data_IF_410565524851
#
_entry.id   IF_410565524851
#
_cell.length_a   1.000
_cell.length_b   1.000
_cell.length_c   1.000
_cell.angle_alpha   90.00
_cell.angle_beta   90.00
_cell.angle_gamma   90.00
#
_symmetry.space_group_name_H-M   'P 1'
#
loop_
_entity.id
_entity.type
_entity.pdbx_description
1 polymer ?
#
# COMPACT_ATOMS: atom_id res chain seq x y z
N UNK A 1 16.17 -23.48 -8.47
CA UNK A 1 16.92 -22.09 -7.52
C UNK A 1 18.38 -22.54 -7.03
N UNK A 2 18.83 -21.75 -6.85
CA UNK A 2 20.01 -22.31 -6.14
C UNK A 2 19.54 -22.08 -4.19
N UNK A 3 20.02 -22.87 -3.68
CA UNK A 3 19.59 -23.06 -2.01
C UNK A 3 20.42 -21.93 -1.32
N UNK A 4 19.52 -21.13 -0.51
CA UNK A 4 19.89 -20.03 0.22
C UNK A 4 20.88 -20.70 0.91
N UNK A 5 22.47 -20.40 1.18
CA UNK A 5 23.39 -21.22 2.19
C UNK A 5 22.55 -20.50 3.58
N UNK A 6 22.51 -21.46 4.65
CA UNK A 6 22.16 -21.00 5.83
C UNK A 6 22.95 -20.27 6.21
N UNK A 7 24.66 -20.30 5.76
CA UNK A 7 25.56 -19.34 6.38
C UNK A 7 24.79 -17.97 6.01
N UNK A 8 24.19 -17.64 5.16
CA UNK A 8 23.65 -16.22 4.53
C UNK A 8 22.41 -15.99 5.40
N UNK A 9 21.59 -16.59 5.75
CA UNK A 9 20.44 -16.67 6.99
C UNK A 9 21.22 -16.26 7.98
N UNK A 10 22.17 -17.01 8.72
CA UNK A 10 22.80 -16.70 9.99
C UNK A 10 23.45 -15.18 10.33
N UNK A 11 23.97 -14.81 8.69
CA UNK A 11 24.42 -13.58 8.30
C UNK A 11 23.64 -12.38 8.89
N UNK A 12 22.67 -12.49 7.86
CA UNK A 12 21.31 -11.72 7.79
C UNK A 12 20.88 -11.39 9.32
N UNK A 13 20.65 -12.71 10.06
CA UNK A 13 19.50 -12.13 10.97
C UNK A 13 20.82 -11.58 12.45
N UNK A 14 22.17 -11.92 12.41
CA UNK A 14 23.23 -11.09 12.72
C UNK A 14 23.25 -9.27 12.69
N UNK A 15 22.84 -9.14 11.56
CA UNK A 15 23.01 -7.94 10.73
C UNK A 15 21.36 -7.38 11.44
N UNK A 16 20.48 -8.16 11.30
CA UNK A 16 19.14 -7.81 11.92
C UNK A 16 19.63 -7.30 13.10
N UNK A 17 19.85 -8.24 14.36
CA UNK A 17 19.83 -7.96 15.45
C UNK A 17 20.65 -6.58 16.06
N UNK A 18 21.51 -6.31 15.16
CA UNK A 18 22.32 -5.05 15.24
C UNK A 18 21.69 -4.04 14.86
N UNK A 19 21.05 -3.82 14.24
CA UNK A 19 20.05 -3.25 13.34
C UNK A 19 18.73 -2.93 13.86
N UNK A 20 17.95 -3.42 13.97
CA UNK A 20 16.64 -3.36 14.55
C UNK A 20 16.65 -2.20 14.95
N UNK A 21 16.76 -1.54 16.08
CA UNK A 21 16.68 -0.22 16.71
C UNK A 21 15.84 0.62 16.19
N UNK A 22 17.13 0.53 15.27
CA UNK A 22 16.86 2.05 14.11
C UNK A 22 16.22 2.15 12.87
N UNK A 23 16.17 0.58 12.60
CA UNK A 23 14.67 -0.10 11.31
C UNK A 23 13.00 0.51 12.21
N UNK A 24 12.94 0.04 13.50
CA UNK A 24 11.83 0.36 14.23
C UNK A 24 11.52 1.75 14.11
N UNK A 25 12.67 2.83 14.84
CA UNK A 25 12.86 3.78 14.99
C UNK A 25 12.13 4.91 13.19
N UNK A 26 12.67 4.49 12.43
CA UNK A 26 12.75 4.61 10.77
C UNK A 26 11.41 4.71 10.44
N UNK A 27 10.73 2.96 10.94
CA UNK A 27 9.38 2.59 10.37
C UNK A 27 8.65 3.86 11.17
N UNK A 28 8.84 3.61 12.83
CA UNK A 28 7.53 4.40 13.69
C UNK A 28 7.55 5.77 13.12
N UNK A 29 8.96 6.84 12.84
CA UNK A 29 8.65 8.38 12.26
C UNK A 29 8.54 8.45 11.09
N UNK A 30 8.50 7.60 10.06
CA UNK A 30 8.10 7.36 8.94
C UNK A 30 6.17 7.53 9.00
N UNK A 31 5.68 6.28 9.63
CA UNK A 31 4.87 6.38 9.84
C UNK A 31 3.76 7.50 10.52
N UNK A 32 4.33 8.45 11.68
CA UNK A 32 4.35 9.77 12.20
C UNK A 32 4.39 10.76 11.21
N UNK A 33 5.11 10.50 10.20
CA UNK A 33 5.52 11.63 9.23
C UNK A 33 4.34 11.68 8.22
N UNK A 34 3.84 10.26 7.67
CA UNK A 34 2.95 10.01 7.03
C UNK A 34 1.54 10.68 7.81
N UNK A 35 1.13 10.62 9.04
CA UNK A 35 0.22 10.89 9.36
C UNK A 35 0.09 12.66 9.64
N UNK A 36 1.32 12.78 9.75
CA UNK A 36 1.40 14.66 9.87
C UNK A 36 1.11 15.27 8.21
N UNK A 37 1.83 14.41 7.45
CA UNK A 37 1.47 14.59 6.03
C UNK A 37 -0.10 14.16 5.33
N UNK A 38 -0.55 13.81 5.43
CA UNK A 38 -1.77 12.94 4.98
C UNK A 38 -2.71 13.99 5.56
N UNK A 39 -2.83 14.57 6.91
CA UNK A 39 -3.98 14.94 7.27
C UNK A 39 -4.35 16.35 7.15
N UNK A 40 -3.48 17.12 6.84
CA UNK A 40 -4.11 18.46 5.84
C UNK A 40 -3.99 18.07 4.62
N UNK A 41 -3.25 17.08 3.63
CA UNK A 41 -3.99 16.98 2.14
C UNK A 41 -4.80 16.29 2.11
N UNK A 42 -5.86 15.65 2.99
CA UNK A 42 -6.86 14.45 3.20
C UNK A 42 -7.95 15.58 3.41
N UNK A 43 -8.03 16.73 3.72
CA UNK A 43 -8.69 17.56 4.50
C UNK A 43 -8.96 19.15 3.71
N UNK A 44 -7.10 19.36 2.55
CA UNK A 44 -7.73 19.63 1.36
C UNK A 44 -8.59 18.99 0.63
N UNK A 45 -8.32 17.76 0.29
CA UNK A 45 -9.04 17.50 -0.74
C UNK A 45 -10.28 17.01 -0.31
N UNK A 46 -11.11 16.89 1.00
CA UNK A 46 -12.31 17.12 1.73
C UNK A 46 -13.01 18.36 1.14
N UNK A 47 -11.98 19.25 1.46
CA UNK A 47 -12.74 21.06 1.19
C UNK A 47 -12.90 21.27 -0.43
N UNK A 48 -11.90 20.34 -1.66
CA UNK A 48 -12.16 20.58 -2.83
C UNK A 48 -12.94 19.72 -3.30
N UNK A 49 -13.30 18.85 -2.49
CA UNK A 49 -14.46 18.22 -2.99
C UNK A 49 -15.58 18.85 -2.47
N UNK A 50 -16.11 19.18 -1.21
CA UNK A 50 -17.39 19.68 -1.13
C UNK A 50 -17.34 21.34 -1.55
N UNK A 51 -16.19 21.80 -2.04
CA UNK A 51 -16.34 22.72 -3.19
C UNK A 51 -17.41 22.60 -4.77
N UNK A 52 -17.36 21.17 -4.93
CA UNK A 52 -17.85 20.95 -6.25
C UNK A 52 -19.11 20.15 -6.16
N UNK A 53 -19.11 19.90 -4.75
CA UNK A 53 -20.71 19.34 -4.29
C UNK A 53 -21.85 20.60 -4.02
N UNK A 54 -22.90 20.40 -4.80
CA UNK A 54 -23.41 21.40 -4.33
C UNK A 54 -24.87 21.44 -3.48
N UNK A 55 -24.70 20.18 -2.82
CA UNK A 55 -26.12 19.86 -1.82
C UNK A 55 -25.81 19.44 -0.36
N UNK A 56 -24.22 19.25 -0.27
CA UNK A 56 -24.12 19.39 1.32
C UNK A 56 -24.29 17.87 1.53
N UNK A 57 -24.59 17.21 1.09
CA UNK A 57 -24.72 15.73 1.70
C UNK A 57 -23.92 14.78 0.46
N UNK A 58 -23.41 14.23 1.11
CA UNK A 58 -22.36 13.16 0.00
C UNK A 58 -22.66 11.61 -0.46
N UNK A 59 -22.98 11.87 -1.52
CA UNK A 59 -23.69 10.38 -2.07
C UNK A 59 -22.80 9.66 -2.62
N UNK A 60 -22.21 8.10 -2.62
CA UNK A 60 -20.97 7.43 -3.94
C UNK A 60 -21.07 7.98 -4.95
N UNK A 61 -22.23 8.26 -6.06
CA UNK A 61 -21.98 8.94 -7.27
C UNK A 61 -21.21 10.55 -7.13
N UNK A 62 -21.47 11.06 -6.34
CA UNK A 62 -20.57 12.63 -6.15
C UNK A 62 -19.13 12.06 -5.76
N UNK A 63 -19.25 11.07 -4.74
CA UNK A 63 -17.14 10.78 -5.15
C UNK A 63 -16.60 10.59 -6.27
N UNK A 64 -17.22 9.32 -6.67
CA UNK A 64 -17.10 9.24 -8.43
C UNK A 64 -17.20 10.10 -9.50
N UNK A 65 -17.98 11.28 -9.36
CA UNK A 65 -18.00 12.29 -10.46
C UNK A 65 -16.83 13.40 -9.91
N UNK A 66 -16.61 13.27 -8.74
CA UNK A 66 -15.52 14.06 -8.33
C UNK A 66 -13.88 13.41 -8.54
N UNK A 67 -13.66 12.17 -8.45
CA UNK A 67 -12.79 11.51 -8.80
C UNK A 67 -12.28 11.52 -10.48
N UNK A 68 -13.32 11.45 -10.68
CA UNK A 68 -13.54 11.85 -12.80
C UNK A 68 -13.12 13.31 -13.09
N UNK A 69 -13.49 14.23 -11.84
CA UNK A 69 -13.06 16.02 -12.87
C UNK A 69 -12.17 16.14 -12.27
N UNK A 70 -11.51 16.77 -12.85
CA UNK A 70 -10.13 17.32 -13.46
C UNK A 70 -9.22 17.58 -12.20
N UNK A 71 -9.88 18.45 -11.10
CA UNK A 71 -9.95 18.74 -9.98
C UNK A 71 -9.25 17.59 -9.01
N UNK A 72 -10.73 16.91 -9.53
CA UNK A 72 -10.36 15.62 -7.91
C UNK A 72 -9.25 14.79 -8.80
N UNK A 73 -9.07 14.87 -10.00
CA UNK A 73 -7.89 13.60 -10.44
C UNK A 73 -6.54 14.29 -9.96
N UNK A 74 -6.32 15.42 -10.33
CA UNK A 74 -5.12 16.08 -10.23
C UNK A 74 -4.90 16.29 -8.68
N UNK A 75 -5.87 16.53 -7.66
CA UNK A 75 -5.55 16.12 -6.76
C UNK A 75 -5.51 14.84 -5.72
N UNK A 76 -5.65 14.16 -6.39
CA UNK A 76 -5.78 12.31 -6.12
C UNK A 76 -4.47 12.10 -6.48
N UNK A 77 -3.81 12.38 -7.73
CA UNK A 77 -2.24 12.61 -7.77
C UNK A 77 -1.04 13.28 -7.43
N UNK A 78 -1.53 14.15 -6.74
CA UNK A 78 -0.73 15.30 -5.90
C UNK A 78 -0.44 14.36 -4.42
N UNK A 79 -1.80 14.19 -4.27
CA UNK A 79 -1.69 13.49 -2.82
C UNK A 79 -1.09 11.97 -2.41
N UNK A 80 -1.65 11.04 -3.39
CA UNK A 80 -0.79 9.66 -3.73
C UNK A 80 0.58 10.08 -3.98
N UNK A 81 0.85 11.40 -4.86
CA UNK A 81 2.34 11.50 -5.27
C UNK A 81 3.08 11.76 -3.57
N UNK A 82 3.03 12.72 -2.80
CA UNK A 82 3.49 12.88 -1.54
C UNK A 82 3.39 11.89 -0.88
N UNK A 83 2.23 10.71 -0.80
CA UNK A 83 2.21 9.65 -0.22
C UNK A 83 2.87 8.37 -0.56
N UNK A 84 2.93 8.13 -1.74
CA UNK A 84 3.76 7.41 -2.02
C UNK A 84 5.36 8.07 -1.95
N UNK A 85 5.73 9.25 -2.28
CA UNK A 85 6.92 9.44 -1.71
C UNK A 85 7.44 9.35 -0.64
N UNK A 86 6.21 9.36 0.45
CA UNK A 86 6.86 9.81 1.62
C UNK A 86 7.26 7.88 1.54
N UNK A 87 6.38 6.89 1.93
CA UNK A 87 6.95 5.69 2.02
C UNK A 87 8.21 4.94 0.95
N UNK A 88 8.30 6.02 -0.24
CA UNK A 88 9.63 5.59 -0.91
C UNK A 88 11.01 5.92 0.05
N UNK A 89 10.34 7.11 0.70
CA UNK A 89 11.77 7.72 1.20
C UNK A 89 11.73 7.12 2.42
N UNK A 90 11.02 6.15 2.97
CA UNK A 90 11.12 5.16 3.92
C UNK A 90 11.80 4.32 3.88
N UNK A 91 11.51 3.62 2.71
CA UNK A 91 12.32 2.77 2.19
C UNK A 91 13.98 2.48 1.59
N UNK A 92 13.95 3.81 1.32
CA UNK A 92 15.20 4.56 1.04
C UNK A 92 16.30 4.76 2.06
N UNK A 93 15.09 5.09 3.41
CA UNK A 93 16.01 5.18 4.49
C UNK A 93 16.75 3.85 5.18
N UNK A 94 15.39 2.84 5.22
CA UNK A 94 15.65 1.41 5.59
C UNK A 94 16.98 0.48 4.92
N UNK A 95 16.63 0.72 3.57
CA UNK A 95 17.54 0.41 2.48
C UNK A 95 19.34 0.72 2.73
N UNK A 96 19.52 1.88 2.67
CA UNK A 96 20.82 2.59 3.32
C UNK A 96 21.06 1.78 4.89
N UNK A 97 20.05 1.77 5.59
CA UNK A 97 20.93 1.15 6.76
C UNK A 97 20.94 -0.19 6.77
N UNK A 98 20.42 -0.77 5.59
CA UNK A 98 20.68 -2.27 5.47
C UNK A 98 21.91 -2.97 4.86
N UNK A 99 22.07 -1.69 3.38
CA UNK A 99 23.51 -1.93 2.97
C UNK A 99 24.48 -1.66 3.70
N UNK A 100 24.65 -0.17 4.74
CA UNK A 100 25.50 -0.23 5.59
C UNK A 100 25.70 -1.49 6.57
N UNK A 101 25.01 -2.09 7.28
CA UNK A 101 25.19 -3.36 7.85
C UNK A 101 25.81 -4.39 7.10
N UNK A 102 25.88 -4.56 6.10
CA UNK A 102 26.30 -5.67 5.26
C UNK A 102 27.17 -5.35 4.64
N UNK A 103 27.44 -4.19 4.53
CA UNK A 103 29.63 -3.43 4.10
C UNK A 103 30.01 -3.46 5.63
N UNK A 104 29.07 -3.66 7.07
CA UNK A 104 30.26 -3.31 8.30
C UNK A 104 30.29 -1.84 8.80
N UNK A 105 29.51 -1.32 7.57
CA UNK A 105 29.81 0.15 8.41
C UNK A 105 28.28 0.24 9.16
N UNK A 106 28.82 1.91 9.89
CA UNK A 106 27.70 1.47 10.77
C UNK A 106 27.33 3.11 10.67
N UNK A 107 25.44 3.15 10.00
CA UNK A 107 25.31 4.13 9.12
C UNK A 107 23.87 4.41 10.25
N UNK A 108 24.11 5.57 10.44
CA UNK A 108 22.51 6.53 11.73
C UNK A 108 21.51 6.68 10.88
N UNK A 109 20.62 6.65 11.58
CA UNK A 109 19.30 6.86 10.73
C UNK A 109 19.38 8.49 10.56
N UNK A 110 20.05 8.92 11.33
CA UNK A 110 20.25 10.08 10.74
C UNK A 110 20.54 10.83 9.54
N UNK A 111 21.68 10.23 9.50
CA UNK A 111 22.70 10.25 8.21
C UNK A 111 21.64 9.52 6.94
N UNK A 112 20.94 8.11 7.36
CA UNK A 112 20.19 8.02 5.75
C UNK A 112 19.14 8.79 5.54
N UNK A 113 18.67 9.53 6.43
CA UNK A 113 17.57 10.62 6.54
C UNK A 113 17.95 11.58 5.72
N UNK A 114 19.39 12.45 6.12
CA UNK A 114 19.56 13.20 5.12
C UNK A 114 20.28 12.88 4.18
N UNK A 115 20.86 12.11 4.20
CA UNK A 115 20.95 11.10 2.70
C UNK A 115 19.86 11.32 1.46
N UNK A 116 18.37 10.72 1.78
CA UNK A 116 17.47 10.82 1.38
C UNK A 116 16.52 11.96 0.99
N UNK A 117 16.90 12.88 2.09
CA UNK A 117 16.25 13.96 1.80
C UNK A 117 16.61 14.85 0.78
N UNK A 118 17.80 14.52 0.29
CA UNK A 118 18.35 15.31 -0.66
C UNK A 118 17.65 14.91 -2.08
N UNK A 119 16.93 13.38 -2.05
CA UNK A 119 16.71 13.40 -3.57
C UNK A 119 15.10 13.19 -3.00
N UNK A 120 14.80 13.74 -1.89
CA UNK A 120 13.48 13.85 -1.82
C UNK A 120 11.93 14.44 -3.01
N UNK A 121 12.62 15.25 -3.43
CA UNK A 121 12.02 15.76 -4.54
C UNK A 121 12.00 15.09 -5.84
N UNK A 122 12.89 14.30 -5.99
CA UNK A 122 12.96 13.12 -7.10
C UNK A 122 11.85 11.83 -7.03
N UNK A 123 11.96 11.41 -5.52
CA UNK A 123 10.78 10.39 -4.93
C UNK A 123 9.67 10.48 -5.42
N UNK A 124 9.70 12.24 -5.06
CA UNK A 124 7.50 12.61 -5.01
C UNK A 124 7.76 12.86 -6.70
N UNK A 125 8.42 13.23 -7.14
CA UNK A 125 8.04 13.08 -9.07
C UNK A 125 8.19 11.89 -9.46
N UNK A 126 9.25 10.61 -9.23
CA UNK A 126 8.77 9.11 -9.46
C UNK A 126 7.41 8.65 -8.81
N UNK A 127 7.09 9.25 -8.09
CA UNK A 127 5.75 8.99 -7.22
C UNK A 127 4.68 9.16 -8.22
N UNK A 128 4.39 10.44 -8.75
CA UNK A 128 3.67 10.95 -9.27
C UNK A 128 3.82 10.33 -10.70
N UNK A 129 5.12 9.88 -11.17
CA UNK A 129 5.07 9.05 -12.58
C UNK A 129 4.40 7.94 -12.34
N UNK A 130 4.26 7.06 -11.29
CA UNK A 130 4.06 5.41 -11.36
C UNK A 130 1.80 5.80 -11.10
N UNK A 131 2.44 7.24 -10.11
CA UNK A 131 0.46 6.63 -9.46
C UNK A 131 -0.13 7.23 -11.15
N UNK A 132 0.35 8.24 -12.02
CA UNK A 132 -0.55 8.64 -13.59
C UNK A 132 -0.22 7.39 -14.46
N UNK A 133 0.91 6.44 -14.30
CA UNK A 133 0.94 5.35 -14.60
C UNK A 133 -0.57 4.36 -14.77
N UNK A 134 -0.28 3.91 -13.15
CA UNK A 134 -1.42 3.16 -12.52
C UNK A 134 -2.35 3.64 -12.96
N UNK A 135 -3.23 4.79 -12.86
CA UNK A 135 -4.20 5.60 -12.73
C UNK A 135 -4.80 5.68 -14.88
N UNK A 136 -3.74 5.56 -15.23
CA UNK A 136 -4.06 5.26 -17.22
C UNK A 136 -4.07 3.99 -17.53
N UNK A 137 -3.52 2.97 -16.18
CA UNK A 137 -3.78 1.70 -16.99
C UNK A 137 -5.33 1.39 -16.10
N UNK A 138 -5.70 1.73 -15.10
CA UNK A 138 -6.68 1.26 -14.25
C UNK A 138 -7.90 2.06 -14.67
N UNK A 139 -8.29 3.10 -15.48
CA UNK A 139 -9.00 3.72 -15.98
C UNK A 139 -10.09 3.00 -17.21
N UNK A 140 -9.39 1.83 -18.23
CA UNK A 140 -10.33 1.36 -19.14
C UNK A 140 -11.28 0.14 -18.12
N UNK A 141 -10.79 -0.08 -16.89
CA UNK A 141 -10.83 -1.26 -16.23
C UNK A 141 -12.07 -0.74 -15.44
N UNK A 142 -11.74 0.41 -14.77
CA UNK A 142 -12.57 1.24 -14.05
C UNK A 142 -14.31 1.35 -14.89
N UNK A 143 -13.71 1.61 -15.65
CA UNK A 143 -14.69 2.30 -16.95
C UNK A 143 -15.66 0.83 -17.50
N UNK A 144 -15.34 0.34 -17.50
CA UNK A 144 -15.65 -1.39 -17.75
C UNK A 144 -16.64 -1.71 -16.73
N UNK A 145 -15.78 -2.08 -15.34
CA UNK A 145 -16.39 -2.33 -14.23
C UNK A 145 -17.83 -1.17 -13.55
N UNK A 146 -17.72 -0.17 -13.80
CA UNK A 146 -18.69 1.21 -14.37
C UNK A 146 -19.62 0.67 -14.97
N UNK A 147 -19.54 0.07 -16.55
CA UNK A 147 -20.48 -0.36 -17.18
C UNK A 147 -21.25 -1.29 -17.14
N UNK A 148 -20.35 -2.53 -15.99
CA UNK A 148 -20.88 -3.83 -15.83
C UNK A 148 -21.97 -3.03 -14.49
N UNK A 149 -21.59 -2.60 -13.79
CA UNK A 149 -22.40 -1.82 -12.55
C UNK A 149 -24.17 -1.20 -13.39
N UNK A 150 -23.61 -0.67 -14.05
CA UNK A 150 -24.67 0.14 -15.06
C UNK A 150 -25.90 -0.88 -16.55
N UNK A 151 -25.17 -1.71 -15.97
CA UNK A 151 -26.02 -3.13 -17.19
C UNK A 151 -26.61 -3.52 -16.43
N UNK A 152 -25.87 -4.05 -15.28
CA UNK A 152 -26.77 -5.23 -14.35
C UNK A 152 -27.26 -5.04 -12.97
N UNK A 153 -26.70 -3.48 -12.30
CA UNK A 153 -27.08 -3.40 -11.46
C UNK A 153 -27.61 -2.11 -11.32
N UNK A 154 -27.90 -1.08 -12.28
CA UNK A 154 -28.59 -0.23 -12.72
C UNK A 154 -30.06 0.28 -12.48
N UNK A 155 -30.82 -0.83 -11.70
CA UNK A 155 -32.53 -1.07 -12.31
C UNK A 155 -32.73 -0.98 -10.48
N UNK A 156 -32.23 -1.21 -9.69
CA UNK A 156 -32.31 -1.44 -7.87
C UNK A 156 -31.63 -0.54 -7.19
N UNK A 157 -31.90 -0.25 -6.33
CA UNK A 157 -30.81 0.13 -4.83
C UNK A 157 -29.54 -1.02 -4.88
N UNK A 158 -28.59 -0.49 -4.06
CA UNK A 158 -27.34 -1.58 -3.86
C UNK A 158 -28.28 -2.64 -2.65
N UNK A 159 -28.81 -2.07 -1.93
CA UNK A 159 -29.64 -2.94 -0.90
C UNK A 159 -30.22 -3.96 -1.24
N UNK A 160 -30.66 -4.14 -2.44
CA UNK A 160 -31.90 -4.44 -2.74
C UNK A 160 -30.89 -5.93 -3.30
N UNK A 161 -29.66 -5.63 -4.05
CA UNK A 161 -28.86 -6.22 -4.87
C UNK A 161 -27.93 -7.86 -3.06
N UNK A 162 -28.04 -6.63 -2.63
CA UNK A 162 -27.12 -7.60 -1.60
C UNK A 162 -28.35 -8.47 -0.64
N UNK A 163 -29.40 -8.00 -0.52
CA UNK A 163 -30.60 -8.88 0.32
C UNK A 163 -31.23 -9.84 -0.58
N UNK A 164 -31.41 -9.72 -2.13
CA UNK A 164 -31.59 -11.04 -2.52
C UNK A 164 -31.08 -11.76 -3.52
N UNK A 165 -30.31 -11.28 -4.07
CA UNK A 165 -28.82 -11.64 -4.78
C UNK A 165 -29.55 -12.23 -6.17
N UNK A 166 -30.21 -12.03 -6.93
CA UNK A 166 -30.90 -12.22 -7.95
C UNK A 166 -29.71 -12.64 -9.18
N UNK A 167 -29.78 -13.33 -9.81
CA UNK A 167 -28.77 -14.06 -10.86
C UNK A 167 -28.22 -13.07 -11.43
N UNK A 168 -28.93 -11.55 -11.89
CA UNK A 168 -27.77 -10.86 -12.56
C UNK A 168 -26.67 -9.94 -11.65
N UNK A 169 -27.13 -10.40 -10.33
CA UNK A 169 -26.20 -9.81 -8.93
C UNK A 169 -24.45 -10.48 -8.85
N UNK A 170 -24.91 -12.10 -9.22
CA UNK A 170 -23.81 -12.58 -9.50
C UNK A 170 -23.01 -12.90 -10.91
N UNK A 171 -23.95 -12.32 -11.95
CA UNK A 171 -22.82 -11.82 -12.70
C UNK A 171 -22.22 -11.07 -13.05
N UNK A 172 -22.62 -9.71 -12.71
CA UNK A 172 -22.17 -8.72 -12.18
C UNK A 172 -20.61 -8.96 -11.52
N UNK A 173 -20.76 -9.30 -10.28
CA UNK A 173 -19.70 -9.91 -9.47
C UNK A 173 -18.75 -10.70 -9.89
N UNK A 174 -18.97 -12.16 -10.74
CA UNK A 174 -17.78 -12.56 -11.61
C UNK A 174 -17.49 -11.84 -12.91
N UNK A 175 -18.14 -10.93 -13.67
CA UNK A 175 -17.46 -9.98 -14.56
C UNK A 175 -16.55 -9.17 -13.88
N UNK A 176 -17.18 -8.01 -12.87
CA UNK A 176 -16.42 -7.19 -11.97
C UNK A 176 -14.97 -7.61 -11.63
N UNK A 177 -15.22 -8.99 -10.63
CA UNK A 177 -14.07 -9.77 -10.49
C UNK A 177 -12.92 -10.08 -11.39
N UNK A 178 -13.40 -10.68 -12.43
CA UNK A 178 -12.75 -10.78 -13.47
C UNK A 178 -12.18 -10.16 -14.22
N UNK A 179 -12.22 -8.54 -14.33
CA UNK A 179 -11.83 -7.46 -14.49
C UNK A 179 -10.77 -6.76 -13.32
N UNK A 180 -11.11 -6.89 -12.50
CA UNK A 180 -10.35 -6.30 -10.88
C UNK A 180 -8.97 -7.27 -10.99
N UNK A 181 -9.57 -8.75 -11.16
CA UNK A 181 -8.30 -9.62 -11.13
C UNK A 181 -7.38 -9.28 -12.11
N UNK A 182 -7.88 -9.62 -13.40
CA UNK A 182 -7.42 -8.88 -14.83
C UNK A 182 -6.32 -7.66 -14.50
N UNK A 183 -6.47 -6.42 -13.74
CA UNK A 183 -6.00 -5.49 -13.59
C UNK A 183 -5.17 -5.58 -12.52
N UNK A 184 -5.25 -6.24 -11.44
CA UNK A 184 -4.62 -6.84 -10.09
C UNK A 184 -3.00 -7.22 -10.82
N UNK A 185 -3.03 -7.73 -11.76
CA UNK A 185 -2.10 -9.42 -12.21
C UNK A 185 -1.29 -8.17 -13.29
N UNK A 186 -1.46 -6.94 -13.77
CA UNK A 186 -1.18 -6.00 -14.52
C UNK A 186 -0.54 -5.31 -13.94
N UNK A 187 -1.29 -4.90 -12.78
CA UNK A 187 -0.35 -3.77 -11.50
C UNK A 187 0.81 -4.81 -10.86
N UNK A 188 0.71 -5.57 -10.32
CA UNK A 188 1.85 -6.29 -9.96
C UNK A 188 2.27 -6.92 -10.43
N UNK A 189 2.43 -6.96 -12.19
CA UNK A 189 3.77 -7.19 -13.23
C UNK A 189 3.98 -5.84 -13.62
N UNK A 190 3.57 -4.69 -13.13
CA UNK A 190 4.07 -3.52 -13.14
C UNK A 190 4.95 -3.04 -12.29
N UNK A 191 4.39 -3.30 -10.74
CA UNK A 191 5.29 -3.00 -9.69
C UNK A 191 6.58 -3.90 -9.75
N UNK A 192 6.14 -5.12 -10.16
CA UNK A 192 7.49 -5.96 -10.39
C UNK A 192 8.83 -5.57 -11.07
N UNK A 193 8.52 -4.79 -12.41
CA UNK A 193 8.99 -4.40 -12.86
C UNK A 193 9.66 -2.63 -12.70
N UNK A 194 9.05 -2.06 -11.60
CA UNK A 194 9.80 -0.74 -10.77
C UNK A 194 10.62 -1.44 -9.35
N UNK A 195 10.50 -1.78 -9.10
CA UNK A 195 11.04 -2.58 -7.94
C UNK A 195 12.74 -2.02 -7.75
N UNK A 196 13.60 -2.13 -8.60
CA UNK A 196 14.58 -1.32 -8.55
C UNK A 196 14.29 0.05 -8.93
N UNK A 197 13.35 0.97 -8.82
CA UNK A 197 13.41 1.66 -9.09
C UNK A 197 14.03 2.82 -8.00
N UNK A 198 13.70 2.42 -6.83
CA UNK A 198 13.92 3.27 -6.04
C UNK A 198 15.36 2.96 -5.75
N UNK A 199 16.28 2.37 -5.30
CA UNK A 199 17.72 2.27 -5.31
C UNK A 199 18.01 3.18 -6.70
N UNK A 200 17.78 3.19 -8.15
CA UNK A 200 18.29 3.36 -9.17
C UNK A 200 18.59 5.35 -8.94
N UNK A 201 17.14 5.46 -8.43
CA UNK A 201 17.10 7.21 -8.16
C UNK A 201 17.91 7.63 -6.65
N UNK A 202 18.32 6.51 -6.03
CA UNK A 202 19.22 6.84 -4.57
C UNK A 202 20.96 7.28 -5.07
N UNK A 203 20.36 5.31 -5.57
CA UNK A 203 22.19 5.24 -5.53
C UNK A 203 23.05 6.13 -6.72
N UNK A 204 22.31 5.66 -8.07
CA UNK A 204 22.92 6.05 -9.27
C UNK A 204 22.42 7.72 -9.63
N UNK A 205 21.74 8.04 -8.75
CA UNK A 205 21.20 9.79 -8.91
C UNK A 205 20.21 10.05 -10.42
N UNK A 206 19.62 8.83 -10.90
CA UNK A 206 19.04 8.38 -11.97
C UNK A 206 17.31 9.59 -11.70
N UNK A 207 17.49 10.12 -12.79
CA UNK A 207 15.95 10.97 -13.07
C UNK A 207 14.64 9.74 -12.56
N UNK A 208 13.80 10.02 -12.21
CA UNK A 208 12.49 9.13 -12.48
C UNK A 208 11.83 8.49 -13.45
N UNK A 209 11.90 8.94 -15.01
CA UNK A 209 11.64 8.11 -15.88
C UNK A 209 12.58 7.43 -16.42
N UNK A 210 13.99 7.77 -15.97
CA UNK A 210 15.50 7.14 -16.47
C UNK A 210 15.53 5.97 -15.57
N UNK A 211 14.89 5.91 -14.35
CA UNK A 211 14.96 5.10 -13.14
C UNK A 211 14.29 3.83 -13.65
N UNK A 212 12.61 4.33 -14.33
CA UNK A 212 11.56 3.41 -14.38
C UNK A 212 11.78 2.78 -15.89
N UNK A 213 12.92 3.32 -16.84
CA UNK A 213 12.95 2.20 -17.84
C UNK A 213 13.90 1.59 -17.70
N UNK A 214 15.22 1.77 -17.01
CA UNK A 214 16.19 0.90 -16.64
C UNK A 214 15.89 -0.21 -15.58
N UNK A 215 14.40 0.11 -14.81
CA UNK A 215 14.28 -1.17 -13.71
C UNK A 215 13.63 -1.58 -14.84
N UNK A 216 12.57 -1.63 -15.90
CA UNK A 216 11.81 -2.13 -16.50
C UNK A 216 13.07 -3.37 -17.30
N UNK A 217 14.51 -2.38 -17.46
CA UNK A 217 14.97 -3.45 -18.55
C UNK A 217 15.70 -4.64 -17.54
N UNK A 218 16.29 -4.18 -16.63
CA UNK A 218 17.09 -5.10 -15.49
C UNK A 218 15.91 -6.45 -15.14
N UNK A 219 14.64 -5.84 -14.95
CA UNK A 219 13.96 -7.41 -14.58
C UNK A 219 13.18 -7.88 -15.87
N UNK A 220 13.27 -7.20 -16.55
CA UNK A 220 12.39 -7.98 -18.16
C UNK A 220 12.73 -9.37 -18.00
N UNK A 221 13.77 -10.22 -17.69
CA UNK A 221 13.80 -11.49 -18.19
C UNK A 221 13.22 -12.41 -16.88
N UNK A 222 13.16 -11.55 -15.70
CA UNK A 222 12.68 -11.97 -14.61
C UNK A 222 11.07 -11.64 -14.20
N UNK A 223 11.21 -10.97 -14.54
CA UNK A 223 9.67 -10.19 -14.51
C UNK A 223 8.32 -10.67 -13.98
N UNK A 224 8.11 -11.99 -14.23
CA UNK A 224 7.23 -13.03 -13.93
C UNK A 224 7.42 -13.70 -13.39
N UNK A 225 8.71 -13.94 -12.41
CA UNK A 225 9.29 -14.33 -11.44
C UNK A 225 8.99 -13.52 -10.24
N UNK A 226 9.51 -12.38 -10.27
CA UNK A 226 9.30 -11.45 -9.69
C UNK A 226 8.26 -11.22 -9.30
N UNK A 227 7.11 -10.99 -10.21
CA UNK A 227 5.67 -10.74 -9.80
C UNK A 227 5.26 -11.85 -8.79
N UNK A 228 5.21 -13.37 -9.18
CA UNK A 228 4.79 -14.33 -8.63
C UNK A 228 5.33 -14.37 -7.01
N UNK A 229 6.39 -14.07 -6.86
CA UNK A 229 7.05 -13.68 -5.75
C UNK A 229 6.09 -13.03 -4.97
N UNK A 230 6.40 -11.68 -5.06
CA UNK A 230 5.87 -10.36 -5.01
C UNK A 230 4.54 -10.93 -4.14
N UNK A 231 3.55 -11.76 -5.40
CA UNK A 231 2.06 -12.37 -5.01
C UNK A 231 1.84 -13.28 -3.85
N UNK A 232 2.95 -13.90 -4.04
CA UNK A 232 3.29 -14.94 -2.75
C UNK A 232 3.07 -14.29 -1.80
N UNK A 233 4.34 -13.45 -1.44
CA UNK A 233 4.39 -12.43 -0.13
C UNK A 233 3.35 -12.03 0.50
N UNK A 234 2.64 -11.14 -0.92
CA UNK A 234 1.33 -10.52 -0.35
C UNK A 234 -0.05 -11.38 0.14
N UNK A 235 -0.06 -12.32 -0.54
CA UNK A 235 -0.59 -13.54 -0.08
C UNK A 235 -0.58 -13.91 1.05
N UNK A 236 0.72 -14.66 1.57
CA UNK A 236 1.34 -14.50 2.88
C UNK A 236 0.96 -13.65 4.06
N UNK A 237 1.19 -12.57 3.44
CA UNK A 237 0.82 -11.33 4.35
C UNK A 237 -0.71 -11.10 4.64
N UNK A 238 -1.29 -11.09 3.56
CA UNK A 238 -2.98 -11.24 3.87
C UNK A 238 -3.26 -12.86 4.97
N UNK A 239 -3.05 -13.59 4.08
CA UNK A 239 -3.37 -14.42 5.05
C UNK A 239 -3.16 -14.77 6.33
N UNK A 240 -1.92 -14.32 6.95
CA UNK A 240 -1.14 -14.01 8.23
C UNK A 240 -2.41 -12.96 8.52
N UNK A 241 -2.01 -12.06 8.50
CA UNK A 241 -3.11 -10.97 8.50
C UNK A 241 -4.72 -11.24 9.19
N UNK A 242 -5.16 -11.83 8.31
CA UNK A 242 -6.40 -12.61 8.54
C UNK A 242 -6.44 -13.52 9.67
N UNK A 243 -5.84 -14.54 9.95
CA UNK A 243 -5.30 -15.88 10.88
C UNK A 243 -5.38 -15.20 12.39
N UNK A 244 -4.64 -13.72 12.21
CA UNK A 244 -4.27 -13.17 13.52
C UNK A 244 -5.93 -12.16 13.47
N UNK A 245 -6.49 -11.87 12.87
CA UNK A 245 -7.83 -10.83 12.64
C UNK A 245 -8.70 -12.56 13.50
N UNK A 246 -8.36 -13.20 12.95
CA UNK A 246 -9.94 -14.79 13.28
C UNK A 246 -9.13 -14.98 14.60
N UNK A 247 -8.56 -15.35 15.05
CA UNK A 247 -7.62 -15.61 16.14
C UNK A 247 -7.98 -14.30 17.40
N UNK A 248 -7.73 -13.27 17.38
CA UNK A 248 -8.52 -12.50 17.74
C UNK A 248 -9.87 -12.27 18.51
N UNK A 249 -10.52 -12.40 17.57
CA UNK A 249 -11.76 -12.38 17.52
C UNK A 249 -12.36 -13.38 18.17
N UNK A 250 -11.66 -15.02 17.88
CA UNK A 250 -12.11 -15.88 18.78
C UNK A 250 -11.62 -15.71 20.00
N UNK A 251 -10.41 -15.16 20.54
CA UNK A 251 -10.71 -14.86 21.93
C UNK A 251 -11.63 -13.75 22.35
N UNK A 252 -11.96 -12.83 21.29
CA UNK A 252 -13.34 -12.08 21.71
C UNK A 252 -13.95 -12.21 22.46
N UNK A 253 -14.80 -13.42 21.72
CA UNK A 253 -15.82 -14.28 21.60
C UNK A 253 -15.82 -14.90 22.63
N UNK A 254 -14.57 -15.44 23.33
CA UNK A 254 -14.44 -16.66 24.53
C UNK A 254 -14.81 -15.45 26.31
N UNK A 255 -13.81 -14.44 25.48
CA UNK A 255 -13.09 -13.41 26.93
C UNK A 255 -15.00 -12.65 27.14
N UNK A 256 -15.76 -11.94 25.86
CA UNK A 256 -16.92 -11.23 25.83
C UNK A 256 -18.40 -12.14 25.54
N UNK A 257 -18.83 -13.36 26.26
CA UNK A 257 -19.44 -13.85 25.72
C UNK A 257 -20.75 -13.33 25.55
N UNK A 258 -21.26 -11.94 26.29
CA UNK A 258 -22.64 -11.54 25.98
C UNK A 258 -22.26 -9.30 26.43
N UNK A 259 -23.32 -9.17 25.53
CA UNK A 259 -22.94 -7.86 24.93
C UNK A 259 -23.22 -6.78 26.15
N UNK A 260 -23.73 -7.47 27.03
CA UNK A 260 -23.96 -6.74 28.10
C UNK A 260 -23.11 -6.71 29.34
N UNK A 261 -21.70 -7.27 28.62
CA UNK A 261 -20.09 -7.30 30.24
C UNK A 261 -19.76 -5.93 29.61
N UNK A 262 -18.85 -5.48 30.54
CA UNK A 262 -18.68 -4.49 30.86
C UNK A 262 -17.72 -3.18 29.75
N UNK A 263 -18.08 -2.06 29.24
CA UNK A 263 -16.89 -1.83 28.37
C UNK A 263 -15.76 -1.66 28.68
N UNK A 264 -15.25 -1.66 29.83
CA UNK A 264 -13.89 -2.07 30.24
C UNK A 264 -13.55 -3.20 29.25
N UNK A 265 -13.76 -4.32 29.48
CA UNK A 265 -13.43 -5.36 28.33
C UNK A 265 -13.32 -5.36 27.18
N UNK A 266 -14.57 -4.73 26.56
CA UNK A 266 -14.48 -4.19 25.44
C UNK A 266 -13.39 -3.60 24.95
N UNK A 267 -13.31 -2.49 25.76
CA UNK A 267 -11.90 -1.66 25.54
C UNK A 267 -10.42 -2.11 25.69
N UNK A 268 -10.77 -3.31 26.44
CA UNK A 268 -9.06 -3.78 26.53
C UNK A 268 -8.78 -4.37 25.42
N UNK A 269 -9.96 -5.75 25.23
CA UNK A 269 -10.03 -6.37 23.57
C UNK A 269 -9.73 -5.46 22.42
N UNK A 270 -10.10 -4.06 21.67
CA UNK A 270 -10.09 -3.21 21.58
C UNK A 270 -8.37 -2.78 21.59
N UNK A 271 -8.24 -2.69 22.58
CA UNK A 271 -6.93 -1.83 22.88
C UNK A 271 -5.73 -3.47 22.51
N UNK A 272 -5.60 -4.42 22.95
CA UNK A 272 -5.09 -5.53 22.46
C UNK A 272 -4.97 -6.07 20.84
N UNK A 273 -6.23 -5.90 19.99
CA UNK A 273 -6.22 -6.20 18.87
C UNK A 273 -5.31 -5.21 18.13
N UNK A 274 -5.49 -3.82 18.78
CA UNK A 274 -4.94 -2.75 17.78
C UNK A 274 -3.26 -2.47 18.35
N UNK A 275 -2.83 -3.43 19.38
CA UNK A 275 -1.25 -3.37 19.69
C UNK A 275 -0.56 -4.85 18.84
N UNK A 276 -1.56 -5.85 18.81
CA UNK A 276 -1.27 -6.94 17.99
C UNK A 276 -1.61 -6.62 16.49
N UNK A 277 -2.28 -5.96 16.26
CA UNK A 277 -2.24 -5.35 14.60
C UNK A 277 -1.32 -4.71 14.44
N UNK A 278 -0.72 -3.49 15.07
CA UNK A 278 0.25 -3.09 14.95
C UNK A 278 1.50 -3.77 15.15
N UNK A 279 1.94 -4.23 15.99
CA UNK A 279 2.76 -5.22 16.16
C UNK A 279 3.13 -6.01 14.56
N UNK A 280 2.14 -6.72 14.15
CA UNK A 280 2.34 -7.50 13.18
C UNK A 280 2.98 -6.35 11.63
N UNK A 281 1.81 -5.11 11.62
CA UNK A 281 2.39 -4.67 10.47
C UNK A 281 3.64 -4.46 10.21
N UNK A 282 4.02 -4.23 11.73
CA UNK A 282 5.68 -3.27 12.51
C UNK A 282 6.14 -3.79 11.81
N UNK A 283 6.48 -5.48 11.82
CA UNK A 283 6.88 -6.87 11.81
C UNK A 283 7.16 -6.85 10.13
N UNK A 284 6.00 -7.19 9.56
CA UNK A 284 5.97 -7.20 7.73
C UNK A 284 6.42 -6.37 7.21
N UNK A 285 6.59 -4.63 7.88
CA UNK A 285 7.31 -3.15 7.05
C UNK A 285 8.77 -3.68 7.28
N UNK A 286 9.38 -4.39 8.27
CA UNK A 286 10.61 -4.19 8.45
C UNK A 286 11.41 -5.65 8.04
N UNK A 287 10.21 -6.98 7.71
CA UNK A 287 10.67 -7.99 7.13
C UNK A 287 10.83 -7.82 5.63
N UNK A 288 9.92 -6.81 5.08
CA UNK A 288 9.68 -6.46 3.43
C UNK A 288 11.05 -5.99 2.94
N UNK A 289 11.61 -4.85 4.23
CA UNK A 289 12.88 -4.23 3.63
C UNK A 289 14.44 -5.06 3.13
#
# INVERSE_FOLDING_TARGET
>A
MPSIPWSDLRGALSDFRRTWPQLVLTDLLAKILAVVAVTPLVSLLLKLFLMTTDDGVLADADIAAFALHPIGLTAIVIVGAVLLGVWFAEQGVLMLIGFGAVEGRRVTWLDAVRYVYRYAARLVRLAGHIIARLLLVAAPFLAAVGGVYLLFLGKYDINFYLADRPPEFWGAVALAGLLLTGLGIIVLKMVANWILTIPLVLFEASNGKQALRESRRATAPYGWKIALALGAWLASVGLLSWLVTFLIGLVGDLLVPDVGASLVLMAIGLAVTLVVSFAVNLTFSIVST
#
